data_IF_616123529676
#
_entry.id   IF_616123529676
#
_cell.length_a   1.000
_cell.length_b   1.000
_cell.length_c   1.000
_cell.angle_alpha   90.00
_cell.angle_beta   90.00
_cell.angle_gamma   90.00
#
_symmetry.space_group_name_H-M   'P 1'
#
loop_
_entity.id
_entity.type
_entity.pdbx_description
1 polymer ?
#
# COMPACT_ATOMS: atom_id res chain seq x y z
N UNK A 1 -18.65 -11.96 -20.74
CA UNK A 1 -18.71 -10.80 -21.42
C UNK A 1 -16.96 -10.40 -20.86
N UNK A 2 -16.36 -9.24 -21.82
CA UNK A 2 -15.38 -8.72 -21.27
C UNK A 2 -16.22 -7.58 -20.20
N UNK A 3 -15.96 -7.05 -18.94
CA UNK A 3 -16.24 -6.32 -18.66
C UNK A 3 -15.11 -5.03 -18.11
N UNK A 4 -14.24 -5.24 -18.47
CA UNK A 4 -12.96 -4.45 -18.18
C UNK A 4 -11.33 -5.22 -18.42
N UNK A 5 -10.33 -4.22 -18.35
CA UNK A 5 -8.72 -5.16 -17.90
C UNK A 5 -8.21 -4.27 -16.95
N UNK A 6 -7.38 -4.86 -16.48
CA UNK A 6 -6.35 -4.02 -15.67
C UNK A 6 -4.79 -4.79 -16.30
N UNK A 7 -4.10 -3.75 -17.03
CA UNK A 7 -2.52 -4.01 -17.49
C UNK A 7 -1.74 -4.58 -16.09
N UNK A 8 -0.83 -5.20 -16.70
CA UNK A 8 -0.07 -5.97 -15.20
C UNK A 8 1.60 -6.05 -15.38
N UNK A 9 2.20 -5.84 -14.84
CA UNK A 9 3.85 -5.78 -15.65
C UNK A 9 4.53 -7.21 -14.64
N UNK A 10 4.76 -8.55 -14.90
CA UNK A 10 5.71 -9.57 -14.24
C UNK A 10 6.77 -9.27 -14.26
N UNK A 11 7.37 -9.50 -13.09
CA UNK A 11 8.88 -9.75 -13.35
C UNK A 11 9.17 -11.29 -12.60
N UNK A 12 10.51 -11.47 -12.37
CA UNK A 12 10.81 -12.73 -12.05
C UNK A 12 9.83 -13.16 -10.69
N UNK A 13 10.07 -11.83 -9.72
CA UNK A 13 9.74 -12.59 -8.07
C UNK A 13 8.26 -11.84 -8.09
N UNK A 14 7.98 -10.83 -8.88
CA UNK A 14 6.60 -9.93 -8.78
C UNK A 14 5.64 -9.83 -9.64
N UNK A 15 4.58 -8.93 -9.30
CA UNK A 15 3.57 -8.55 -10.41
C UNK A 15 3.53 -7.01 -9.82
N UNK A 16 3.10 -5.94 -10.85
CA UNK A 16 2.96 -4.62 -10.29
C UNK A 16 1.14 -4.61 -11.36
N UNK A 17 0.87 -4.08 -10.27
CA UNK A 17 -1.01 -4.24 -11.07
C UNK A 17 -1.48 -2.31 -10.86
N UNK A 18 -1.11 -2.36 -12.30
CA UNK A 18 -1.58 -1.34 -12.99
C UNK A 18 -3.18 -0.71 -12.71
N UNK A 19 -3.73 0.58 -13.11
CA UNK A 19 -5.00 1.54 -13.86
C UNK A 19 -5.90 0.26 -14.40
N UNK A 20 -6.66 0.32 -13.31
CA UNK A 20 -7.88 -1.03 -14.07
C UNK A 20 -9.17 -0.01 -14.91
N UNK A 21 -9.20 -0.42 -16.15
CA UNK A 21 -10.19 0.07 -16.96
C UNK A 21 -11.25 -0.77 -17.11
N UNK A 22 -12.70 -0.45 -16.84
CA UNK A 22 -13.90 -1.35 -16.92
C UNK A 22 -15.03 0.09 -17.44
N UNK A 23 -16.25 -0.50 -18.04
CA UNK A 23 -17.23 -0.05 -18.34
C UNK A 23 -18.01 0.93 -17.62
N UNK A 24 -19.11 1.84 -17.81
CA UNK A 24 -19.11 2.84 -16.46
C UNK A 24 -20.47 2.30 -16.00
N UNK A 25 -21.05 1.08 -16.53
CA UNK A 25 -22.03 0.73 -15.59
C UNK A 25 -21.55 -0.18 -14.66
N UNK A 26 -20.39 -0.66 -14.20
CA UNK A 26 -19.72 -1.37 -13.77
C UNK A 26 -19.45 -0.32 -12.42
N UNK A 27 -19.30 0.55 -12.27
CA UNK A 27 -18.25 1.29 -11.07
C UNK A 27 -19.00 1.38 -10.09
N UNK A 28 -20.01 1.00 -9.91
CA UNK A 28 -20.37 0.56 -8.17
C UNK A 28 -20.52 -0.98 -7.86
N UNK A 29 -19.90 -2.47 -9.09
CA UNK A 29 -20.18 -3.14 -8.94
C UNK A 29 -19.01 -3.90 -8.08
N UNK A 30 -18.34 -3.39 -7.82
CA UNK A 30 -17.08 -4.16 -7.35
C UNK A 30 -15.70 -4.99 -8.09
N UNK A 31 -16.16 -4.89 -9.02
CA UNK A 31 -15.42 -4.76 -10.37
C UNK A 31 -13.58 -4.64 -10.00
N UNK A 32 -13.36 -3.58 -9.78
CA UNK A 32 -12.01 -3.17 -9.68
C UNK A 32 -11.31 -4.12 -8.39
N UNK A 33 -11.88 -4.00 -7.46
CA UNK A 33 -11.27 -5.16 -6.15
C UNK A 33 -11.44 -6.93 -6.92
N UNK A 34 -12.35 -7.09 -7.65
CA UNK A 34 -12.66 -8.58 -8.05
C UNK A 34 -11.17 -8.16 -8.53
N UNK A 35 -10.81 -7.65 -9.93
CA UNK A 35 -9.54 -7.73 -10.67
C UNK A 35 -8.55 -7.82 -9.75
N UNK A 36 -8.29 -6.82 -8.38
CA UNK A 36 -7.43 -6.76 -7.58
C UNK A 36 -6.74 -8.14 -6.91
N UNK A 37 -7.91 -9.18 -6.71
CA UNK A 37 -8.01 -9.88 -5.94
C UNK A 37 -7.81 -11.08 -7.23
N UNK A 38 -7.92 -11.50 -8.41
CA UNK A 38 -7.00 -12.07 -9.48
C UNK A 38 -5.89 -12.02 -9.71
N UNK A 39 -5.76 -10.13 -9.75
CA UNK A 39 -4.49 -10.20 -9.81
C UNK A 39 -2.89 -11.10 -8.90
N UNK A 40 -4.15 -10.96 -7.63
CA UNK A 40 -3.28 -11.21 -6.82
C UNK A 40 -3.34 -13.02 -6.74
N UNK A 41 -4.10 -13.17 -6.82
CA UNK A 41 -4.45 -14.82 -6.86
C UNK A 41 -3.31 -15.40 -8.07
N UNK A 42 -3.56 -14.67 -9.05
CA UNK A 42 -2.81 -15.35 -10.00
C UNK A 42 -0.61 -15.27 -9.85
N UNK A 43 -0.64 -14.41 -8.81
CA UNK A 43 0.50 -14.08 -8.95
C UNK A 43 1.10 -15.09 -7.82
N UNK A 44 0.19 -15.58 -6.51
CA UNK A 44 0.25 -16.69 -5.91
C UNK A 44 0.58 -17.90 -6.57
N UNK A 45 -0.18 -18.06 -7.70
CA UNK A 45 -0.21 -19.44 -8.29
C UNK A 45 0.99 -19.51 -9.09
N UNK A 46 1.61 -18.69 -9.56
CA UNK A 46 2.66 -18.51 -10.28
C UNK A 46 3.89 -18.33 -9.24
N UNK A 47 3.43 -18.10 -7.97
CA UNK A 47 5.03 -18.75 -6.81
C UNK A 47 5.77 -17.05 -6.76
N UNK A 48 4.66 -16.12 -7.15
CA UNK A 48 5.78 -15.21 -6.61
C UNK A 48 5.76 -14.58 -5.85
N UNK A 49 6.36 -13.53 -4.78
CA UNK A 49 6.90 -13.45 -3.95
C UNK A 49 5.99 -12.19 -3.56
N UNK A 50 5.63 -11.48 -4.33
CA UNK A 50 5.23 -9.83 -4.11
C UNK A 50 4.10 -9.62 -5.35
N UNK A 51 2.74 -8.76 -4.74
CA UNK A 51 2.27 -8.24 -5.95
C UNK A 51 2.17 -6.50 -5.10
N UNK A 52 2.12 -5.57 -5.89
CA UNK A 52 2.46 -4.29 -5.42
C UNK A 52 1.10 -3.88 -6.34
N UNK A 53 -0.35 -3.64 -5.16
CA UNK A 53 -1.24 -2.93 -5.81
C UNK A 53 -1.48 -1.68 -5.64
N UNK A 54 -0.74 -0.87 -5.69
CA UNK A 54 -0.21 0.96 -5.74
C UNK A 54 -0.52 1.56 -4.80
N UNK A 55 -0.57 2.61 -4.12
CA UNK A 55 -0.50 3.33 -2.54
C UNK A 55 -2.04 2.68 -1.85
N UNK A 56 -1.51 3.46 -0.85
CA UNK A 56 -2.91 3.12 0.25
C UNK A 56 -3.32 4.28 1.42
N UNK A 57 -2.23 5.17 1.04
CA UNK A 57 -2.98 6.59 1.87
C UNK A 57 -3.86 7.45 1.39
N UNK A 58 -4.62 6.51 1.47
CA UNK A 58 -5.97 7.62 0.91
C UNK A 58 -7.28 6.93 1.54
N UNK A 59 -8.30 7.46 2.40
CA UNK A 59 -8.90 7.00 3.05
C UNK A 59 -9.54 5.90 1.82
N UNK A 60 -9.69 6.62 0.78
CA UNK A 60 -10.60 5.55 -0.57
C UNK A 60 -9.95 4.26 -1.17
N UNK A 61 -8.35 4.64 -0.46
CA UNK A 61 -7.61 2.89 -1.02
C UNK A 61 -7.86 1.62 0.33
N UNK A 62 -8.26 2.17 1.46
CA UNK A 62 -7.75 1.26 2.69
C UNK A 62 -8.84 0.03 2.12
N UNK A 63 -9.56 0.09 0.82
CA UNK A 63 -10.14 -1.69 0.53
C UNK A 63 -9.37 -2.39 0.49
N UNK A 64 -7.66 -2.03 -0.06
CA UNK A 64 -6.51 -3.02 0.04
C UNK A 64 -6.67 -3.55 1.45
N UNK A 65 -6.55 -2.89 2.65
CA UNK A 65 -5.93 -3.77 3.45
C UNK A 65 -6.66 -5.13 4.16
N UNK A 66 -7.73 -5.47 3.63
CA UNK A 66 -8.14 -6.40 3.43
C UNK A 66 -7.68 -7.66 2.64
N UNK A 67 -6.78 -7.63 2.01
CA UNK A 67 -5.74 -8.41 1.03
C UNK A 67 -5.04 -9.61 2.39
N UNK A 68 -4.93 -10.65 2.70
CA UNK A 68 -3.88 -11.11 3.30
C UNK A 68 -2.00 -10.51 3.39
N UNK A 69 -1.69 -10.56 3.95
CA UNK A 69 -0.23 -10.15 4.01
C UNK A 69 0.12 -8.42 3.14
N UNK A 70 -0.90 -7.51 3.37
CA UNK A 70 -1.10 -6.66 2.92
C UNK A 70 -0.22 -5.54 4.25
N UNK A 71 1.19 -5.06 3.07
CA UNK A 71 2.02 -4.37 3.45
C UNK A 71 1.88 -2.92 2.90
N UNK A 72 2.72 -2.19 3.39
CA UNK A 72 2.81 -0.47 3.27
C UNK A 72 3.64 0.32 3.10
N UNK A 73 4.05 1.28 2.67
CA UNK A 73 5.55 1.60 2.68
C UNK A 73 5.55 3.16 3.48
N UNK A 74 6.73 3.13 4.46
CA UNK A 74 6.35 4.05 5.79
C UNK A 74 7.03 5.23 5.40
N UNK A 75 8.03 5.26 4.07
CA UNK A 75 9.13 5.88 3.78
C UNK A 75 10.68 5.20 4.04
N UNK A 76 10.82 4.45 4.78
CA UNK A 76 12.44 3.89 5.23
C UNK A 76 11.74 2.54 5.20
N UNK A 77 11.31 1.73 5.59
CA UNK A 77 10.26 0.36 5.36
C UNK A 77 9.01 -0.31 5.01
N UNK A 78 8.79 -1.14 4.86
CA UNK A 78 7.51 -2.03 4.42
C UNK A 78 7.20 -2.29 6.30
N UNK A 79 5.72 -1.47 5.95
CA UNK A 79 5.27 -1.85 7.12
C UNK A 79 3.78 -2.91 7.36
N UNK A 80 3.55 -3.73 8.31
CA UNK A 80 2.27 -4.29 8.52
C UNK A 80 1.34 -3.84 9.07
N UNK A 81 1.36 -2.23 10.53
CA UNK A 81 0.50 -1.67 11.34
C UNK A 81 -0.10 -0.78 10.25
N UNK A 82 -1.72 -1.70 10.38
CA UNK A 82 -2.51 -0.67 10.05
C UNK A 82 -2.86 0.73 10.81
N UNK A 83 -2.65 0.40 12.15
CA UNK A 83 -2.83 1.84 13.07
C UNK A 83 -1.77 2.99 12.59
N UNK A 84 -0.91 2.36 12.20
CA UNK A 84 0.42 3.42 11.50
C UNK A 84 -0.49 4.36 10.15
N UNK A 85 -0.54 3.19 9.64
CA UNK A 85 -1.40 3.80 8.46
C UNK A 85 -2.33 4.44 8.16
N UNK A 86 -3.20 4.18 9.12
CA UNK A 86 -4.34 4.82 9.57
C UNK A 86 -3.88 6.50 10.37
N UNK A 87 -2.55 6.72 11.00
CA UNK A 87 -2.18 7.52 11.50
C UNK A 87 -1.71 8.36 10.19
N UNK A 88 -0.56 7.65 9.30
CA UNK A 88 -0.44 8.33 8.36
C UNK A 88 -1.23 9.40 7.07
N UNK A 89 -2.47 8.71 7.21
CA UNK A 89 -3.46 9.01 6.22
C UNK A 89 -3.89 10.64 6.69
N UNK A 90 -4.05 10.42 8.50
CA UNK A 90 -4.61 11.68 9.11
C UNK A 90 -4.31 12.81 9.00
N UNK A 91 -2.86 12.42 8.98
CA UNK A 91 -1.84 13.25 9.24
C UNK A 91 -1.04 14.23 8.01
N UNK A 92 -1.70 13.30 6.87
CA UNK A 92 -1.21 13.93 5.53
C UNK A 92 -2.68 15.09 4.83
N UNK A 93 -3.79 14.73 5.81
CA UNK A 93 -4.92 15.30 5.81
C UNK A 93 -4.92 17.00 5.95
N UNK A 94 -3.66 17.26 7.10
CA UNK A 94 -3.84 18.43 7.76
C UNK A 94 -2.54 19.27 7.28
N UNK A 95 -3.13 20.59 7.27
CA UNK A 95 -1.94 21.54 6.90
C UNK A 95 -0.28 21.78 7.10
N UNK A 96 0.22 20.53 8.06
CA UNK A 96 1.47 20.90 8.52
C UNK A 96 1.95 19.35 7.73
N UNK A 97 2.89 20.55 7.18
CA UNK A 97 3.93 19.10 6.29
C UNK A 97 5.10 19.39 7.08
N UNK A 98 5.22 18.38 8.57
CA UNK A 98 6.71 18.25 8.88
C UNK A 98 6.45 17.26 8.13
N UNK A 99 8.28 16.98 8.43
CA UNK A 99 8.84 15.48 8.27
C UNK A 99 8.45 14.11 9.35
N UNK A 100 8.07 13.33 8.27
CA UNK A 100 7.26 12.47 9.06
C UNK A 100 8.29 11.87 10.07
N UNK A 101 9.60 11.42 9.89
CA UNK A 101 10.63 10.67 10.64
C UNK A 101 11.55 11.93 11.57
N UNK A 102 11.16 13.10 11.32
CA UNK A 102 11.30 14.54 12.06
C UNK A 102 10.19 14.62 13.31
N UNK A 103 8.71 13.91 12.85
CA UNK A 103 8.03 13.86 14.56
C UNK A 103 8.08 13.09 15.48
N UNK A 104 7.71 13.77 16.79
CA UNK A 104 8.46 12.82 17.58
C UNK A 104 6.79 11.93 18.16
N UNK A 105 6.43 12.47 18.20
CA UNK A 105 4.52 11.76 18.27
C UNK A 105 4.72 10.50 17.59
N UNK A 106 4.84 10.23 15.79
CA UNK A 106 5.37 9.42 15.25
C UNK A 106 6.18 8.04 16.02
N UNK A 107 7.49 8.62 16.17
CA UNK A 107 8.42 7.72 16.70
C UNK A 107 8.06 7.51 17.90
N UNK A 108 7.37 7.98 18.74
CA UNK A 108 7.14 7.11 19.92
C UNK A 108 6.18 6.30 20.07
N UNK A 109 5.12 6.61 19.18
CA UNK A 109 4.01 5.85 18.71
C UNK A 109 4.17 4.29 17.87
N UNK A 110 5.23 4.65 17.36
CA UNK A 110 5.31 3.54 16.14
C UNK A 110 6.69 2.89 16.20
N UNK A 111 7.56 3.58 16.32
CA UNK A 111 9.01 3.48 16.55
C UNK A 111 10.11 3.36 17.46
N UNK A 112 9.49 3.19 18.71
CA UNK A 112 10.44 3.45 19.97
C UNK A 112 11.64 2.48 20.06
N UNK A 113 12.28 2.52 18.81
CA UNK A 113 13.48 1.12 19.05
C UNK A 113 14.74 1.78 18.58
N UNK A 114 15.81 1.18 19.41
CA UNK A 114 16.95 1.87 18.98
C UNK A 114 17.29 1.92 17.42
N UNK A 115 16.66 1.25 16.71
CA UNK A 115 16.99 0.80 15.66
C UNK A 115 16.89 2.29 14.37
N UNK A 116 15.86 3.30 15.04
CA UNK A 116 15.55 4.63 13.99
C UNK A 116 16.33 5.18 14.06
N UNK A 117 17.25 5.49 15.80
CA UNK A 117 18.13 6.50 15.52
C UNK A 117 18.78 5.81 15.00
N UNK A 118 19.84 4.85 14.89
CA UNK A 118 20.84 4.01 13.94
C UNK A 118 20.93 4.11 12.63
N UNK A 119 19.40 4.80 12.26
CA UNK A 119 18.99 5.14 10.83
C UNK A 119 19.29 6.19 10.38
N UNK A 120 18.84 6.91 11.54
CA UNK A 120 18.77 8.59 11.57
C UNK A 120 20.58 8.95 11.76
N UNK A 121 21.25 8.31 12.46
CA UNK A 121 22.54 8.73 12.85
C UNK A 121 23.43 8.32 11.58
N UNK A 122 23.12 7.64 10.78
CA UNK A 122 23.47 6.62 9.12
C UNK A 122 23.25 8.08 8.06
N UNK A 123 22.83 8.97 8.44
CA UNK A 123 22.42 9.61 7.62
C UNK A 123 22.28 11.26 7.59
N UNK A 124 22.74 11.67 9.16
CA UNK A 124 23.05 12.97 9.22
C UNK A 124 24.98 13.00 9.50
#
# INVERSE_FOLDING_TARGET
>A
IEIGLSPIMKTTASIFYWYGFYKPEYQKSGVGMRAMLEATSWAKHEQLDYAYLGTAYTSSSLYKTNIPGFEFFNGFEWSADLDELKYLISKDQSDKKDDLLLDQEYREQFYQSPNLNKFLNRYA
#
